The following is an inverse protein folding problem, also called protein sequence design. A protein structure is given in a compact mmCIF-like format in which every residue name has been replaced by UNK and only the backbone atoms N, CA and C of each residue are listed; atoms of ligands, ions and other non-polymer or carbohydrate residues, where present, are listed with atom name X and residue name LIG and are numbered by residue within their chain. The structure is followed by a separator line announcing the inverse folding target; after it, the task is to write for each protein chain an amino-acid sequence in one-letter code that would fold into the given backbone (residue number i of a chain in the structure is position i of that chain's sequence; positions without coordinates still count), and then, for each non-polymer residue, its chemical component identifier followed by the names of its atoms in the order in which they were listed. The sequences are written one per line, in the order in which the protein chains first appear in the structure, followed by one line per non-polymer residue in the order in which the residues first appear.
data_IF_632673000708
#
_entry.id   IF_632673000708
#
_cell.length_a   1.000
_cell.length_b   1.000
_cell.length_c   1.000
_cell.angle_alpha   90.00
_cell.angle_beta   90.00
_cell.angle_gamma   90.00
#
_symmetry.space_group_name_H-M   'P 1'
#
loop_
_entity.id
_entity.type
_entity.pdbx_description
1 polymer ?
#
# COMPACT_ATOMS: atom_id res chain seq x y z
N UNK A 1 26.25 20.41 -27.41
CA UNK A 1 26.67 18.98 -28.31
C UNK A 1 26.93 19.35 -29.78
N UNK A 2 25.11 19.22 -30.47
CA UNK A 2 24.47 19.77 -32.04
C UNK A 2 25.90 21.22 -32.23
N UNK A 3 25.22 22.15 -31.39
CA UNK A 3 25.72 23.41 -31.84
C UNK A 3 27.82 23.34 -31.54
N UNK A 4 28.05 22.55 -31.09
CA UNK A 4 29.53 22.59 -30.57
C UNK A 4 30.11 21.17 -31.87
N UNK A 5 29.19 20.58 -32.75
CA UNK A 5 29.34 19.49 -33.91
C UNK A 5 30.31 18.42 -33.36
N UNK A 6 30.02 17.88 -32.15
CA UNK A 6 30.22 17.16 -31.27
C UNK A 6 29.58 15.61 -32.33
N UNK A 7 28.33 15.38 -32.49
CA UNK A 7 28.01 14.61 -33.34
C UNK A 7 27.38 15.20 -34.60
N UNK A 8 28.15 15.47 -35.93
CA UNK A 8 28.13 16.05 -37.02
C UNK A 8 26.92 15.71 -37.62
N UNK A 9 26.61 13.99 -37.58
CA UNK A 9 25.80 13.62 -38.02
C UNK A 9 24.22 13.63 -38.21
N UNK A 10 23.95 14.48 -37.14
CA UNK A 10 22.74 14.75 -36.34
C UNK A 10 22.02 16.21 -37.39
N UNK A 11 21.19 16.19 -37.62
CA UNK A 11 20.98 17.26 -38.66
C UNK A 11 19.93 18.19 -37.67
N UNK A 12 18.88 17.72 -36.97
CA UNK A 12 18.23 17.98 -36.38
C UNK A 12 17.57 17.09 -35.62
N UNK A 13 16.89 17.97 -34.02
CA UNK A 13 16.42 17.24 -33.02
C UNK A 13 14.68 18.19 -33.01
N UNK A 14 13.89 17.06 -33.25
CA UNK A 14 12.30 17.66 -33.24
C UNK A 14 11.65 17.35 -31.48
N UNK A 15 10.80 17.83 -31.36
CA UNK A 15 9.69 17.62 -30.18
C UNK A 15 8.45 17.65 -30.97
N UNK A 16 7.91 15.90 -30.66
CA UNK A 16 6.55 16.06 -30.91
C UNK A 16 5.68 15.21 -29.64
N UNK A 17 6.06 15.17 -28.91
CA UNK A 17 5.24 15.40 -27.30
C UNK A 17 3.98 15.66 -27.76
N UNK A 18 2.66 15.12 -26.79
CA UNK A 18 1.70 15.34 -27.06
C UNK A 18 0.74 15.36 -25.57
N UNK A 19 -0.13 15.95 -24.80
CA UNK A 19 -0.35 15.93 -24.01
C UNK A 19 0.58 15.33 -22.78
N UNK A 20 0.75 14.10 -22.30
CA UNK A 20 1.43 13.20 -21.46
C UNK A 20 2.16 11.71 -21.81
N UNK A 21 2.16 11.86 -23.32
CA UNK A 21 2.94 11.46 -24.25
C UNK A 21 4.08 12.11 -24.89
N UNK A 22 5.82 11.12 -24.22
CA UNK A 22 6.71 12.10 -24.91
C UNK A 22 7.39 11.45 -25.75
N UNK A 23 7.54 12.40 -26.76
CA UNK A 23 8.12 11.81 -28.24
C UNK A 23 9.19 12.88 -28.75
N UNK A 24 10.37 12.54 -29.37
CA UNK A 24 11.65 13.05 -29.50
C UNK A 24 12.28 12.17 -30.64
N UNK A 25 12.47 13.07 -32.00
CA UNK A 25 13.05 12.81 -33.42
C UNK A 25 14.44 13.32 -33.92
N UNK A 26 15.38 12.46 -33.86
CA UNK A 26 16.41 12.85 -34.28
C UNK A 26 16.54 12.63 -35.60
N UNK A 27 16.96 13.92 -36.81
CA UNK A 27 16.86 13.88 -37.77
C UNK A 27 18.48 13.34 -38.23
N UNK A 28 18.95 12.54 -38.88
CA UNK A 28 20.38 11.96 -39.29
C UNK A 28 20.61 12.73 -40.85
N UNK A 29 21.63 12.88 -40.89
CA UNK A 29 22.41 12.88 -42.26
C UNK A 29 22.59 11.92 -42.85
N UNK A 30 21.83 12.29 -44.79
CA UNK A 30 22.34 11.04 -45.49
C UNK A 30 23.46 10.10 -45.59
N UNK A 31 23.81 8.65 -45.66
CA UNK A 31 24.81 8.04 -45.48
C UNK A 31 25.43 7.82 -43.78
N UNK A 32 24.74 8.08 -43.16
CA UNK A 32 24.88 7.45 -41.63
C UNK A 32 23.99 6.82 -41.05
N UNK A 33 25.33 6.03 -39.91
CA UNK A 33 24.61 4.43 -39.55
C UNK A 33 23.99 4.64 -38.47
N UNK A 34 22.73 4.18 -37.99
CA UNK A 34 22.20 4.75 -37.07
C UNK A 34 21.86 4.23 -35.85
N UNK A 35 22.39 2.42 -35.85
CA UNK A 35 23.05 1.93 -34.80
C UNK A 35 23.99 2.63 -33.73
N UNK A 36 24.90 3.19 -34.89
CA UNK A 36 26.48 3.52 -34.13
C UNK A 36 25.91 4.86 -33.18
N UNK A 37 25.10 5.60 -33.91
CA UNK A 37 25.09 6.79 -33.84
C UNK A 37 24.24 6.78 -32.36
N UNK A 38 23.34 5.97 -32.37
CA UNK A 38 22.19 5.50 -31.23
C UNK A 38 23.33 5.32 -30.09
N UNK A 39 23.89 4.02 -30.20
CA UNK A 39 25.18 3.64 -29.13
C UNK A 39 25.68 4.71 -28.90
N UNK A 40 26.43 6.06 -29.51
CA UNK A 40 27.30 7.03 -29.27
C UNK A 40 26.86 8.03 -27.99
N UNK A 41 25.26 8.20 -28.79
CA UNK A 41 24.05 8.69 -27.78
C UNK A 41 24.07 8.38 -26.17
N UNK A 42 24.15 7.13 -26.38
CA UNK A 42 24.05 6.07 -24.88
C UNK A 42 24.63 6.36 -24.27
N UNK A 43 26.07 6.40 -24.80
CA UNK A 43 27.94 6.81 -24.19
C UNK A 43 27.85 8.34 -23.64
N UNK A 44 27.37 9.03 -24.66
CA UNK A 44 27.50 10.53 -24.24
C UNK A 44 26.72 11.31 -23.49
N UNK A 45 25.38 11.11 -23.38
CA UNK A 45 24.21 11.99 -23.63
C UNK A 45 23.09 11.15 -21.93
N UNK A 46 22.80 11.60 -21.09
CA UNK A 46 21.75 11.08 -20.29
C UNK A 46 20.77 10.17 -20.57
N UNK A 47 20.52 9.78 -21.82
CA UNK A 47 19.67 8.81 -21.91
C UNK A 47 19.69 7.38 -22.00
N UNK A 48 21.28 7.37 -21.53
CA UNK A 48 21.34 5.66 -20.65
C UNK A 48 22.13 6.43 -19.38
N UNK A 49 21.12 5.88 -18.13
CA UNK A 49 21.90 6.58 -17.44
C UNK A 49 22.15 5.19 -16.64
N UNK A 50 22.96 5.48 -15.19
CA UNK A 50 23.61 4.18 -13.64
C UNK A 50 22.52 5.02 -12.97
N UNK A 51 21.55 4.06 -12.22
CA UNK A 51 20.47 4.21 -10.99
C UNK A 51 21.55 3.61 -10.04
N UNK A 52 22.34 3.89 -9.06
CA UNK A 52 22.81 2.99 -7.89
C UNK A 52 21.77 3.23 -6.55
N UNK A 53 21.92 1.98 -6.70
CA UNK A 53 20.70 1.62 -5.57
C UNK A 53 21.35 0.78 -4.15
N UNK A 54 21.04 1.88 -3.72
CA UNK A 54 21.52 1.77 -1.91
C UNK A 54 20.10 1.24 -0.92
N UNK A 55 20.36 0.31 -0.94
CA UNK A 55 18.69 0.10 0.30
C UNK A 55 19.36 0.34 1.81
N UNK A 56 19.16 1.57 2.71
CA UNK A 56 19.34 1.94 3.91
C UNK A 56 18.26 2.50 4.38
N UNK A 57 17.81 2.72 5.66
CA UNK A 57 16.90 2.51 6.49
C UNK A 57 17.19 2.87 7.98
N UNK A 58 16.75 3.16 8.72
CA UNK A 58 16.32 3.00 10.10
C UNK A 58 15.88 2.15 10.87
N UNK A 59 16.75 1.31 11.50
CA UNK A 59 15.95 -0.05 12.21
C UNK A 59 16.50 0.18 13.80
N UNK A 60 15.86 0.06 14.43
CA UNK A 60 15.79 0.11 16.10
C UNK A 60 16.13 -1.27 16.44
N UNK A 61 17.87 -0.83 17.20
CA UNK A 61 18.94 -2.17 17.99
C UNK A 61 17.96 -2.57 19.20
N UNK A 62 18.37 -3.58 19.41
CA UNK A 62 18.35 -4.23 20.76
C UNK A 62 18.62 -3.40 22.34
N UNK A 63 18.69 -1.67 21.96
CA UNK A 63 18.46 -0.80 23.06
C UNK A 63 17.33 0.06 22.52
N UNK A 64 16.83 -0.13 21.41
CA UNK A 64 15.64 0.39 21.50
C UNK A 64 15.97 2.06 20.92
N UNK A 65 17.40 1.51 20.02
CA UNK A 65 18.24 3.44 19.42
C UNK A 65 17.51 2.70 18.00
N UNK A 66 17.35 3.74 17.05
CA UNK A 66 17.37 4.04 16.06
C UNK A 66 18.71 4.44 15.42
N UNK A 67 19.17 3.11 14.44
CA UNK A 67 20.25 3.54 13.81
C UNK A 67 20.52 3.22 12.09
N UNK A 68 21.33 3.29 11.85
CA UNK A 68 20.93 3.35 10.10
C UNK A 68 21.59 1.89 9.60
N UNK A 69 20.80 1.09 9.12
CA UNK A 69 21.05 -0.24 8.82
C UNK A 69 20.75 -0.41 7.18
N UNK A 70 21.98 -0.83 6.68
CA UNK A 70 21.78 -1.48 5.40
C UNK A 70 21.03 -3.15 5.30
N UNK A 71 20.52 -3.06 4.16
CA UNK A 71 19.43 -3.82 3.81
C UNK A 71 19.54 -4.97 2.54
N UNK A 72 19.16 -5.74 2.94
CA UNK A 72 18.87 -6.64 1.49
C UNK A 72 17.48 -6.68 1.32
N UNK A 73 17.09 -7.52 0.36
CA UNK A 73 15.65 -7.18 -0.08
C UNK A 73 14.74 -8.12 1.12
N UNK A 74 15.29 -9.47 1.49
CA UNK A 74 14.73 -10.26 2.47
C UNK A 74 14.69 -9.86 3.91
N UNK A 75 15.35 -9.05 3.90
CA UNK A 75 15.58 -8.31 5.48
C UNK A 75 14.15 -7.11 5.98
N UNK A 76 14.30 -6.32 4.73
CA UNK A 76 13.23 -5.59 4.32
C UNK A 76 11.59 -6.02 4.33
N UNK A 77 11.88 -7.34 3.56
CA UNK A 77 10.38 -8.05 3.83
C UNK A 77 10.23 -8.29 4.97
N UNK A 78 11.23 -8.80 5.92
CA UNK A 78 10.93 -9.20 6.90
C UNK A 78 10.11 -8.67 8.45
N UNK A 79 11.38 -7.77 8.01
CA UNK A 79 10.91 -6.12 9.02
C UNK A 79 9.93 -5.80 9.01
N UNK A 80 9.15 -5.69 7.38
CA UNK A 80 7.77 -4.89 7.54
C UNK A 80 6.58 -5.75 7.83
N UNK A 81 6.80 -7.34 7.34
CA UNK A 81 5.96 -8.31 8.13
C UNK A 81 6.05 -8.11 9.44
N UNK A 82 7.14 -8.51 10.02
CA UNK A 82 7.15 -8.53 11.67
C UNK A 82 6.15 -6.99 12.29
N UNK A 83 6.42 -6.02 11.76
CA UNK A 83 5.26 -4.68 12.11
C UNK A 83 4.11 -5.03 11.78
N UNK A 84 3.75 -5.30 10.79
CA UNK A 84 2.44 -5.44 10.47
C UNK A 84 1.87 -6.52 11.16
N UNK A 85 2.50 -7.50 11.60
CA UNK A 85 1.88 -8.82 12.41
C UNK A 85 2.12 -8.06 14.34
N UNK A 86 2.83 -7.14 14.72
CA UNK A 86 2.54 -6.60 15.48
C UNK A 86 1.58 -5.50 16.02
N UNK A 87 1.27 -4.48 14.58
CA UNK A 87 0.03 -3.50 14.39
C UNK A 87 -1.00 -4.44 14.66
N UNK A 88 -1.07 -5.32 14.17
CA UNK A 88 -2.50 -6.59 13.85
C UNK A 88 -2.95 -6.56 15.26
N UNK A 89 -2.09 -7.25 16.23
CA UNK A 89 -1.95 -7.43 17.32
C UNK A 89 -2.12 -6.28 18.37
N UNK A 90 -1.28 -5.37 18.25
CA UNK A 90 -2.06 -4.23 18.79
C UNK A 90 -3.10 -3.63 18.86
N UNK A 91 -3.76 -3.63 17.33
CA UNK A 91 -5.20 -3.62 17.46
C UNK A 91 -6.43 -4.67 17.69
N UNK A 92 -6.10 -5.85 17.66
CA UNK A 92 -7.04 -6.40 18.33
C UNK A 92 -6.67 -6.14 19.70
N UNK A 93 -5.75 -6.36 19.79
CA UNK A 93 -5.62 -6.14 21.78
C UNK A 93 -6.41 -4.80 22.27
N UNK A 94 -6.66 -4.05 21.57
CA UNK A 94 -7.43 -2.30 21.83
C UNK A 94 -9.16 -2.83 21.68
N UNK A 95 -9.59 -3.96 20.79
CA UNK A 95 -10.88 -4.00 20.57
C UNK A 95 -11.43 -4.57 21.62
N UNK A 96 -10.68 -5.74 21.37
CA UNK A 96 -10.56 -6.79 22.49
C UNK A 96 -10.77 -6.25 24.38
N UNK A 97 -9.88 -5.30 24.57
CA UNK A 97 -9.94 -4.50 25.75
C UNK A 97 -11.19 -3.45 25.61
N UNK A 98 -11.44 -3.13 24.91
CA UNK A 98 -12.58 -2.10 24.37
C UNK A 98 -14.02 -2.66 24.27
N UNK A 99 -14.23 -4.25 24.61
CA UNK A 99 -15.20 -4.90 24.14
C UNK A 99 -15.55 -5.44 25.87
N UNK A 100 -14.41 -5.65 26.47
CA UNK A 100 -14.41 -6.02 27.64
C UNK A 100 -15.00 -4.71 28.87
N UNK A 101 -14.33 -3.83 28.36
CA UNK A 101 -14.91 -2.80 28.62
C UNK A 101 -16.53 -2.34 28.98
N UNK A 102 -17.09 -2.56 27.28
CA UNK A 102 -18.25 -2.54 27.57
C UNK A 102 -19.23 -3.77 28.15
N UNK A 103 -18.49 -5.03 28.00
CA UNK A 103 -18.98 -5.70 28.24
C UNK A 103 -19.27 -5.96 29.97
N UNK A 104 -18.47 -5.65 30.87
CA UNK A 104 -18.52 -5.31 32.09
C UNK A 104 -19.30 -4.11 32.70
N UNK A 105 -19.36 -3.08 31.80
CA UNK A 105 -21.01 -2.45 32.06
C UNK A 105 -22.35 -2.77 31.98
N UNK A 106 -22.28 -3.78 30.63
CA UNK A 106 -23.63 -4.16 30.25
C UNK A 106 -24.01 -5.67 31.46
N UNK A 107 -22.70 -6.29 31.76
CA UNK A 107 -23.39 -7.25 33.35
C UNK A 107 -23.69 -6.74 34.02
N UNK A 108 -23.12 -5.38 34.84
CA UNK A 108 -23.80 -5.04 35.96
C UNK A 108 -25.19 -4.48 35.80
N UNK A 109 -25.28 -3.96 34.38
CA UNK A 109 -26.40 -3.55 34.23
C UNK A 109 -27.85 -4.67 33.91
N UNK A 110 -27.01 -6.02 33.62
CA UNK A 110 -28.07 -7.40 33.00
C UNK A 110 -28.26 -7.75 34.73
N UNK A 111 -27.51 -7.81 35.70
CA UNK A 111 -27.84 -7.97 37.06
C UNK A 111 -28.81 -7.09 38.08
N UNK A 112 -29.13 -5.90 37.54
CA UNK A 112 -30.11 -4.72 38.26
C UNK A 112 -31.46 -5.16 37.13
N UNK A 113 -31.67 -5.52 35.95
CA UNK A 113 -32.69 -6.24 35.55
C UNK A 113 -33.16 -7.08 35.93
N UNK A 114 -32.15 -8.65 36.48
CA UNK A 114 -32.69 -9.57 37.31
C UNK A 114 -32.89 -8.87 38.55
N UNK A 115 -33.21 -8.26 39.01
CA UNK A 115 -33.05 -7.51 40.64
C UNK A 115 -33.78 -6.08 40.71
N UNK A 116 -34.88 -5.71 39.76
CA UNK A 116 -35.03 -4.32 39.74
C UNK A 116 -35.95 -4.03 41.01
N UNK A 117 -36.74 -4.81 41.57
CA UNK A 117 -37.53 -4.02 43.02
C UNK A 117 -36.66 -4.06 43.97
N UNK A 118 -35.78 -4.97 44.49
CA UNK A 118 -34.69 -4.87 45.16
C UNK A 118 -33.88 -3.48 44.85
N UNK A 119 -33.28 -3.63 43.70
CA UNK A 119 -32.53 -2.04 43.45
C UNK A 119 -33.29 -1.04 43.58
N UNK A 120 -34.24 -1.24 43.47
CA UNK A 120 -35.19 0.15 43.56
C UNK A 120 -35.51 0.47 45.54
N UNK A 121 -35.82 -0.47 46.24
CA UNK A 121 -35.75 -0.16 47.52
C UNK A 121 -34.75 -0.34 48.27
N UNK A 122 -33.09 -0.90 47.83
CA UNK A 122 -32.04 -0.11 47.80
C UNK A 122 -31.74 1.46 47.68
N UNK A 123 -32.71 2.33 46.76
CA UNK A 123 -32.08 3.44 46.34
C UNK A 123 -33.46 4.58 47.13
N UNK A 124 -34.58 4.11 46.97
CA UNK A 124 -35.26 4.55 47.95
C UNK A 124 -35.36 4.92 49.00
N UNK A 125 -34.87 3.87 50.01
CA UNK A 125 -34.44 3.88 51.30
C UNK A 125 -33.02 4.45 51.66
N UNK A 126 -32.18 5.13 50.96
CA UNK A 126 -30.90 5.47 50.69
C UNK A 126 -31.03 7.23 51.06
N UNK A 127 -30.17 7.46 52.07
CA UNK A 127 -30.53 9.28 51.99
C UNK A 127 -30.05 10.07 51.02
N UNK A 128 -29.06 9.23 50.17
CA UNK A 128 -28.03 10.18 49.01
C UNK A 128 -27.83 9.61 48.12
N UNK A 129 -27.20 9.75 46.97
CA UNK A 129 -27.25 9.02 45.40
C UNK A 129 -25.43 8.17 46.03
N UNK A 130 -24.84 8.83 46.93
CA UNK A 130 -23.26 8.01 47.15
C UNK A 130 -23.62 6.95 48.18
N UNK A 131 -24.38 7.01 49.31
CA UNK A 131 -24.93 6.07 50.15
C UNK A 131 -25.55 4.70 49.20
N UNK A 132 -26.74 5.30 48.38
CA UNK A 132 -27.27 4.08 47.47
C UNK A 132 -26.33 3.35 46.66
N UNK A 133 -25.18 4.05 46.17
CA UNK A 133 -24.31 3.48 45.16
C UNK A 133 -23.28 2.16 46.08
N UNK A 134 -22.59 2.65 47.56
CA UNK A 134 -22.25 2.16 48.07
C UNK A 134 -22.92 0.76 48.67
N UNK A 135 -24.16 0.95 48.78
CA UNK A 135 -25.14 -0.06 48.86
C UNK A 135 -25.35 -1.26 47.85
N UNK A 136 -25.38 -0.78 46.68
CA UNK A 136 -25.10 -1.19 45.54
C UNK A 136 -24.17 -2.02 45.13
N UNK A 137 -23.26 -1.46 45.41
CA UNK A 137 -21.84 -2.20 45.39
C UNK A 137 -21.32 -3.44 46.61
N UNK A 138 -22.32 -2.88 47.57
CA UNK A 138 -21.65 -4.30 48.70
C UNK A 138 -22.96 -4.97 48.60
N UNK A 139 -24.42 -5.18 48.16
CA UNK A 139 -25.07 -6.06 47.63
C UNK A 139 -25.06 -7.07 46.31
N UNK A 140 -24.40 -6.37 45.45
CA UNK A 140 -24.87 -6.74 44.29
C UNK A 140 -22.69 -6.99 43.64
N UNK A 141 -21.96 -6.73 44.26
CA UNK A 141 -20.70 -7.03 44.00
C UNK A 141 -20.13 -6.33 42.87
N UNK A 142 -20.84 -4.81 42.88
CA UNK A 142 -20.64 -3.86 41.54
C UNK A 142 -19.33 -3.32 41.97
N UNK A 143 -18.61 -3.27 40.99
CA UNK A 143 -17.69 -2.05 40.86
C UNK A 143 -18.08 -0.79 41.13
N UNK A 144 -17.54 0.29 41.23
CA UNK A 144 -17.93 2.20 40.88
C UNK A 144 -17.77 2.13 39.54
N UNK A 145 -17.73 2.01 38.44
CA UNK A 145 -18.23 2.13 37.19
C UNK A 145 -19.00 1.52 37.13
N UNK A 146 -19.50 0.34 37.70
CA UNK A 146 -21.08 -0.08 37.59
C UNK A 146 -21.91 0.24 38.27
N UNK A 147 -21.95 0.91 38.82
CA UNK A 147 -23.11 1.29 40.41
C UNK A 147 -23.13 2.80 39.70
N UNK A 148 -22.30 3.32 39.17
CA UNK A 148 -22.17 4.71 38.81
C UNK A 148 -23.32 5.00 37.40
N UNK A 149 -23.19 3.92 36.15
CA UNK A 149 -23.62 4.01 35.26
C UNK A 149 -25.23 3.06 35.43
N UNK A 150 -25.34 2.73 36.50
CA UNK A 150 -26.91 2.19 36.72
C UNK A 150 -27.23 3.12 37.61
N UNK A 151 -26.85 3.78 38.49
CA UNK A 151 -27.74 4.89 38.87
C UNK A 151 -27.84 5.98 37.92
N UNK A 152 -27.25 6.37 36.57
CA UNK A 152 -27.49 7.53 35.95
C UNK A 152 -28.77 6.79 34.82
N UNK A 153 -29.36 5.57 34.74
CA UNK A 153 -30.21 5.07 33.93
C UNK A 153 -31.15 5.30 33.79
N UNK A 154 -32.05 5.84 32.72
CA UNK A 154 -33.44 6.51 32.94
C UNK A 154 -34.25 5.05 33.00
N UNK A 155 -35.54 5.68 33.76
CA UNK A 155 -36.66 4.17 34.37
C UNK A 155 -37.26 3.92 32.90
N UNK A 156 -37.21 4.76 31.74
CA UNK A 156 -38.02 4.20 30.32
C UNK A 156 -37.51 2.67 29.58
N UNK A 157 -35.65 2.68 29.93
CA UNK A 157 -34.81 1.91 29.54
C UNK A 157 -35.00 0.55 30.30
N UNK A 158 -36.23 0.27 31.51
CA UNK A 158 -36.21 -0.73 32.21
C UNK A 158 -37.71 -1.45 31.31
N UNK A 159 -37.77 -1.57 29.92
CA UNK A 159 -38.82 -1.93 29.22
C UNK A 159 -38.24 -4.15 28.99
N UNK A 160 -39.25 -4.45 28.78
CA UNK A 160 -38.93 -5.99 28.76
C UNK A 160 -38.26 -6.04 26.72
N UNK A 161 -38.27 -5.18 26.16
CA UNK A 161 -37.56 -4.94 24.89
C UNK A 161 -36.51 -4.60 25.25
N UNK A 162 -36.15 -3.59 26.06
CA UNK A 162 -34.78 -3.04 25.99
C UNK A 162 -33.82 -4.08 27.24
N UNK A 163 -34.35 -4.84 27.62
CA UNK A 163 -34.13 -6.42 28.48
C UNK A 163 -33.77 -7.37 27.46
N UNK A 164 -34.45 -7.75 26.78
CA UNK A 164 -34.18 -8.32 25.88
C UNK A 164 -33.12 -8.04 24.70
N UNK A 165 -32.72 -6.80 24.47
CA UNK A 165 -31.64 -6.07 23.23
C UNK A 165 -30.72 -5.85 24.27
N UNK A 166 -30.69 -6.14 25.68
CA UNK A 166 -29.36 -5.56 26.49
C UNK A 166 -29.07 -7.52 26.58
N UNK A 167 -29.44 -8.17 26.76
CA UNK A 167 -28.83 -9.98 26.76
C UNK A 167 -28.38 -10.20 25.54
N UNK A 168 -29.43 -9.74 24.01
CA UNK A 168 -28.50 -10.06 23.12
C UNK A 168 -26.89 -9.22 22.88
N UNK A 169 -27.20 -7.85 23.11
CA UNK A 169 -25.58 -7.04 23.06
C UNK A 169 -24.68 -7.95 24.40
N UNK A 170 -24.90 -8.50 25.02
CA UNK A 170 -23.99 -9.29 26.06
C UNK A 170 -23.31 -10.50 25.14
N UNK A 171 -24.67 -11.51 24.98
CA UNK A 171 -23.85 -12.35 23.73
C UNK A 171 -23.20 -11.94 22.69
N UNK A 172 -23.60 -10.89 21.53
CA UNK A 172 -22.52 -10.75 20.83
C UNK A 172 -21.32 -10.11 21.74
N UNK A 173 -21.04 -9.35 22.49
CA UNK A 173 -19.90 -8.49 23.14
C UNK A 173 -19.27 -10.54 23.55
N UNK A 174 -20.06 -11.05 23.93
CA UNK A 174 -19.32 -12.33 24.58
C UNK A 174 -18.26 -12.84 23.32
N UNK A 175 -19.18 -13.15 22.36
CA UNK A 175 -18.57 -13.90 20.91
C UNK A 175 -17.28 -13.04 20.47
N UNK A 176 -17.79 -11.77 20.46
CA UNK A 176 -16.48 -10.52 19.84
C UNK A 176 -15.38 -10.96 20.68
N UNK A 177 -15.54 -10.95 21.68
CA UNK A 177 -14.21 -11.14 22.94
C UNK A 177 -14.15 -12.78 22.51
N UNK A 178 -14.80 -13.50 22.37
CA UNK A 178 -14.01 -14.70 22.09
C UNK A 178 -13.15 -15.08 20.94
N UNK A 179 -14.13 -14.78 19.34
CA UNK A 179 -13.12 -14.25 18.38
C UNK A 179 -11.67 -13.51 18.34
N UNK A 180 -11.87 -12.25 18.77
CA UNK A 180 -10.46 -11.93 19.35
C UNK A 180 -9.65 -12.66 20.57
N UNK A 181 -9.80 -13.08 20.79
CA UNK A 181 -9.38 -13.91 21.90
C UNK A 181 -8.82 -15.50 20.93
N UNK A 182 -9.54 -16.15 20.27
CA UNK A 182 -8.73 -16.87 19.50
C UNK A 182 -8.19 -16.20 18.29
N UNK A 183 -7.56 -15.09 18.08
CA UNK A 183 -7.31 -14.29 17.23
C UNK A 183 -5.64 -13.82 17.31
N UNK A 184 -5.93 -13.77 18.73
CA UNK A 184 -4.44 -13.07 19.25
C UNK A 184 -3.67 -14.15 19.79
N UNK A 185 -4.50 -15.62 20.00
CA UNK A 185 -3.79 -16.93 21.20
C UNK A 185 -3.27 -17.65 19.08
N UNK A 186 -3.74 -17.20 18.13
CA UNK A 186 -3.21 -18.14 17.06
C UNK A 186 -2.37 -17.12 16.13
N UNK A 187 -0.72 -17.17 15.80
CA UNK A 187 -0.48 -16.12 15.16
C UNK A 187 -0.59 -16.61 13.33
N UNK A 188 -0.93 -17.75 13.04
CA UNK A 188 -1.28 -17.99 11.74
C UNK A 188 -2.56 -17.37 11.56
N UNK A 189 -3.69 -17.27 12.23
CA UNK A 189 -4.87 -16.44 12.24
C UNK A 189 -4.16 -14.74 11.66
N UNK A 190 -3.60 -14.63 12.53
CA UNK A 190 -2.96 -12.74 11.99
C UNK A 190 -2.03 -12.68 11.11
N UNK A 191 -1.29 -13.89 10.88
CA UNK A 191 -0.76 -14.11 9.47
C UNK A 191 -2.07 -13.89 8.17
N UNK A 192 -2.93 -14.47 7.93
CA UNK A 192 -3.77 -14.90 7.27
C UNK A 192 -4.46 -13.95 7.15
N UNK A 193 -4.73 -12.91 8.05
CA UNK A 193 -5.51 -11.67 8.12
C UNK A 193 -4.32 -10.48 7.33
N UNK A 194 -3.09 -11.07 7.68
CA UNK A 194 -2.11 -9.84 6.78
C UNK A 194 -1.90 -10.34 5.30
N UNK A 195 -2.09 -10.95 5.33
CA UNK A 195 -2.50 -11.89 3.74
C UNK A 195 -3.35 -11.42 2.62
N UNK A 196 -4.85 -11.42 3.51
CA UNK A 196 -6.08 -10.96 3.14
C UNK A 196 -6.00 -9.38 2.79
N UNK A 197 -5.48 -8.55 3.71
CA UNK A 197 -5.50 -7.42 3.43
C UNK A 197 -4.23 -6.72 2.61
N UNK A 198 -3.28 -7.90 2.27
CA UNK A 198 -2.64 -7.29 0.97
C UNK A 198 -3.24 -7.79 -0.04
N UNK A 199 -3.76 -8.73 -0.42
CA UNK A 199 -5.02 -8.93 -1.58
C UNK A 199 -5.66 -7.92 -1.88
N UNK A 200 -6.47 -7.38 -0.54
CA UNK A 200 -7.68 -6.45 -0.76
C UNK A 200 -6.66 -4.93 -1.53
N UNK A 201 -5.43 -4.57 -0.70
CA UNK A 201 -4.82 -3.88 -1.20
C UNK A 201 -4.08 -3.91 -2.59
N UNK A 202 -3.36 -5.24 -3.18
CA UNK A 202 -3.10 -4.98 -4.65
C UNK A 202 -4.35 -4.94 -5.40
N UNK A 203 -5.63 -5.63 -4.88
CA UNK A 203 -6.93 -5.43 -5.94
C UNK A 203 -7.60 -3.98 -6.04
N UNK A 204 -7.41 -3.52 -5.16
CA UNK A 204 -7.67 -1.49 -5.04
C UNK A 204 -6.48 -0.94 -5.94
N UNK A 205 -5.13 -0.97 -5.13
CA UNK A 205 -3.84 0.07 -6.05
C UNK A 205 -3.17 -0.49 -6.89
N UNK A 206 -3.03 -2.08 -7.32
CA UNK A 206 -2.11 -2.52 -8.41
C UNK A 206 -2.15 -2.01 -9.83
N UNK A 207 -1.43 -1.98 -10.01
CA UNK A 207 -1.21 -1.36 -11.55
C UNK A 207 -0.11 -1.94 -12.45
N UNK A 208 -0.09 -1.96 -13.77
CA UNK A 208 0.60 -2.90 -14.81
C UNK A 208 2.46 -2.26 -14.30
N UNK A 209 3.02 -3.42 -14.85
CA UNK A 209 4.35 -2.99 -14.64
C UNK A 209 4.70 -2.02 -16.22
N UNK A 210 5.09 -0.80 -15.94
CA UNK A 210 5.81 0.10 -16.79
C UNK A 210 7.10 0.17 -17.48
N UNK A 211 7.97 -0.52 -16.69
CA UNK A 211 9.55 -0.61 -16.91
C UNK A 211 9.61 -2.32 -17.45
N UNK A 212 10.28 -2.25 -18.95
CA UNK A 212 10.67 -3.14 -19.06
C UNK A 212 11.64 -4.34 -18.53
N UNK A 213 12.10 -5.39 -18.83
CA UNK A 213 13.39 -5.98 -17.72
C UNK A 213 14.05 -6.20 -19.40
N UNK A 214 15.39 -6.12 -19.98
CA UNK A 214 16.09 -6.32 -21.01
C UNK A 214 17.29 -6.54 -20.93
N UNK A 215 17.71 -8.17 -20.63
CA UNK A 215 19.23 -8.24 -19.96
C UNK A 215 19.76 -8.16 -21.14
N UNK A 216 20.78 -6.93 -20.90
CA UNK A 216 22.44 -6.81 -21.36
C UNK A 216 23.27 -7.96 -21.65
N UNK A 217 23.10 -8.56 -22.78
CA UNK A 217 24.07 -9.68 -23.38
C UNK A 217 25.57 -8.81 -23.49
N UNK A 218 26.85 -8.69 -22.74
CA UNK A 218 28.35 -8.82 -23.22
C UNK A 218 28.93 -9.53 -23.36
N UNK A 219 29.26 -9.45 -25.11
CA UNK A 219 30.19 -10.05 -25.45
C UNK A 219 31.74 -9.52 -25.37
N UNK A 220 32.38 -10.32 -24.67
CA UNK A 220 33.92 -11.03 -24.28
C UNK A 220 34.84 -10.37 -25.68
N UNK A 221 35.12 -8.95 -25.87
CA UNK A 221 36.18 -8.57 -26.40
C UNK A 221 36.51 -7.69 -27.27
N UNK A 222 35.33 -6.94 -27.79
CA UNK A 222 35.05 -5.65 -28.71
C UNK A 222 34.62 -4.98 -28.26
N UNK A 223 34.94 -3.34 -28.05
CA UNK A 223 33.63 -2.55 -27.58
C UNK A 223 32.93 -1.54 -29.35
N UNK A 224 32.34 -2.82 -29.40
CA UNK A 224 31.49 -2.93 -30.63
C UNK A 224 30.68 -3.77 -30.65
N UNK A 225 29.53 -3.71 -30.65
CA UNK A 225 27.94 -4.49 -30.42
C UNK A 225 27.40 -4.80 -29.21
N UNK A 226 26.61 -3.93 -28.20
CA UNK A 226 25.82 -4.50 -28.06
C UNK A 226 24.69 -5.13 -28.94
N UNK A 227 25.08 -6.39 -29.75
CA UNK A 227 23.93 -6.90 -30.67
C UNK A 227 22.68 -7.13 -29.22
N UNK A 228 21.82 -6.20 -29.80
CA UNK A 228 19.95 -6.36 -29.88
C UNK A 228 19.71 -7.05 -30.54
N UNK A 229 19.61 -8.29 -30.31
CA UNK A 229 18.47 -8.74 -30.94
C UNK A 229 17.23 -8.57 -31.16
N UNK A 230 17.05 -7.59 -32.13
CA UNK A 230 15.71 -6.81 -32.03
C UNK A 230 15.70 -7.15 -33.59
N UNK A 231 14.32 -7.66 -33.56
CA UNK A 231 13.86 -7.89 -35.16
C UNK A 231 13.73 -6.77 -35.96
N UNK A 232 14.65 -5.73 -36.50
CA UNK A 232 14.67 -4.81 -37.07
C UNK A 232 14.31 -5.54 -38.89
N UNK A 233 13.21 -5.32 -39.35
CA UNK A 233 12.98 -5.62 -40.95
C UNK A 233 13.99 -5.14 -41.42
N UNK A 234 14.39 -5.71 -42.27
CA UNK A 234 15.60 -6.14 -42.97
C UNK A 234 15.63 -4.48 -44.63
N UNK A 235 14.45 -3.76 -44.28
CA UNK A 235 14.86 -2.69 -45.43
C UNK A 235 14.22 -2.04 -44.69
N UNK A 236 15.41 -0.52 -44.09
CA UNK A 236 15.01 0.83 -44.04
C UNK A 236 15.46 1.47 -45.41
N UNK A 237 14.92 1.96 -45.97
CA UNK A 237 15.43 3.03 -47.50
C UNK A 237 15.70 4.10 -46.59
N UNK A 238 17.04 4.50 -46.96
CA UNK A 238 17.55 5.59 -46.38
C UNK A 238 16.35 6.95 -46.08
N UNK A 239 16.17 7.58 -45.19
CA UNK A 239 16.57 9.22 -45.54
C UNK A 239 16.13 9.88 -43.47
N UNK A 240 15.55 9.09 -42.56
CA UNK A 240 15.02 10.11 -41.60
C UNK A 240 14.89 8.60 -40.60
N UNK A 241 15.92 8.69 -39.40
CA UNK A 241 15.42 8.06 -38.38
C UNK A 241 15.19 8.76 -37.21
N UNK A 242 13.31 8.64 -37.09
CA UNK A 242 12.86 8.74 -35.95
C UNK A 242 13.09 8.12 -34.56
N UNK A 243 13.74 8.30 -33.42
CA UNK A 243 13.87 7.43 -32.70
C UNK A 243 12.88 7.56 -31.56
N UNK A 244 11.87 7.47 -31.55
CA UNK A 244 10.61 7.64 -30.74
C UNK A 244 10.62 7.14 -29.32
N UNK A 245 10.66 7.59 -28.46
CA UNK A 245 10.85 7.58 -27.48
C UNK A 245 8.91 7.33 -26.52
N UNK A 246 8.26 6.71 -27.12
CA UNK A 246 6.72 6.83 -26.34
C UNK A 246 6.43 6.21 -25.33
N UNK A 247 5.95 6.84 -24.51
CA UNK A 247 5.02 6.43 -22.62
C UNK A 247 3.75 5.67 -23.24
N UNK A 248 3.15 6.47 -24.29
CA UNK A 248 1.63 5.26 -25.13
C UNK A 248 1.56 5.58 -26.51
N UNK A 249 0.53 5.00 -26.76
CA UNK A 249 0.23 4.30 -27.75
C UNK A 249 0.24 5.07 -29.77
N UNK A 250 0.42 6.43 -29.22
CA UNK A 250 0.23 7.14 -30.77
C UNK A 250 1.85 7.77 -31.17
N UNK A 251 2.47 6.63 -31.72
CA UNK A 251 3.46 7.11 -32.74
C UNK A 251 2.37 7.38 -34.22
N UNK A 252 1.25 6.91 -34.55
CA UNK A 252 0.93 7.63 -35.73
C UNK A 252 0.15 8.91 -35.85
N UNK A 253 -0.21 9.54 -34.19
CA UNK A 253 -0.21 10.77 -34.13
C UNK A 253 0.90 12.03 -34.36
N UNK A 254 2.07 11.29 -33.94
CA UNK A 254 3.21 12.14 -33.65
C UNK A 254 3.43 12.06 -35.92
N UNK A 255 3.28 10.87 -36.26
CA UNK A 255 4.01 11.07 -37.70
C UNK A 255 2.70 12.25 -38.50
N UNK A 256 1.95 11.83 -38.32
CA UNK A 256 0.73 12.82 -39.04
C UNK A 256 1.37 14.33 -38.60
N UNK A 257 1.09 15.18 -37.13
CA UNK A 257 1.99 16.04 -37.12
C UNK A 257 2.94 16.54 -37.47
N UNK A 258 4.04 15.91 -37.38
CA UNK A 258 5.35 16.43 -37.99
C UNK A 258 5.70 16.40 -39.35
N UNK A 259 4.82 15.51 -40.68
CA UNK A 259 4.74 15.16 -41.71
C UNK A 259 5.81 14.49 -42.08
N UNK A 260 6.29 13.02 -41.08
CA UNK A 260 7.55 12.49 -41.34
C UNK A 260 7.02 11.12 -42.09
N UNK A 261 7.80 10.80 -42.86
CA UNK A 261 7.31 9.53 -43.22
C UNK A 261 8.52 8.55 -42.63
N UNK A 262 8.54 8.33 -41.35
CA UNK A 262 8.95 7.08 -40.98
C UNK A 262 8.56 5.67 -40.75
N UNK A 263 9.48 4.96 -41.48
CA UNK A 263 9.13 3.31 -41.48
C UNK A 263 9.89 3.06 -40.14
N UNK A 264 8.27 2.05 -39.29
CA UNK A 264 9.14 1.73 -38.37
C UNK A 264 10.50 1.34 -37.27
N UNK A 265 10.64 2.08 -36.65
CA UNK A 265 11.67 2.03 -35.54
C UNK A 265 11.18 1.43 -34.26
N UNK A 266 10.79 0.16 -33.45
CA UNK A 266 10.37 -0.47 -32.96
C UNK A 266 9.12 0.40 -32.14
N UNK A 267 8.13 -0.54 -31.92
CA UNK A 267 7.17 -0.09 -30.63
C UNK A 267 7.56 -0.61 -29.63
N UNK A 268 7.94 -0.02 -28.27
CA UNK A 268 8.35 0.02 -27.26
C UNK A 268 7.31 -1.01 -26.56
N UNK A 269 6.00 -0.51 -27.00
CA UNK A 269 4.64 -0.71 -26.20
C UNK A 269 4.21 -1.70 -27.00
N UNK A 270 4.45 -2.99 -26.93
CA UNK A 270 3.55 -4.12 -26.81
C UNK A 270 2.47 -4.54 -26.24
N UNK A 271 1.61 -4.79 -26.35
CA UNK A 271 0.69 -5.40 -25.43
C UNK A 271 0.90 -6.68 -24.98
N UNK A 272 0.84 -6.44 -23.85
CA UNK A 272 1.02 -8.05 -22.76
C UNK A 272 -0.24 -8.72 -22.57
N UNK A 273 -0.17 -9.97 -23.24
CA UNK A 273 -1.53 -10.81 -23.23
C UNK A 273 -1.59 -11.17 -21.33
#
# INVERSE_FOLDING_TARGET
MIHDKKIPQITEILDGSEGESVNIVIKLKAGSRPKEILELLYHTTQLESRFPVYMMALNTDDTGRLIPKEYNLLNVLNDWVDFRIEVIRKKYQYLKKKAEEKLHLRNGRLIIVHHLDRVIEIIKTSENSKNAQTRLQEEFELDEIQSDDVLSRPLRSLTNFDRDNLIKEVEELESEIANYEAILSDENRIIEIVDNRLEEIVKKYGDERRSKLIPRIITSGSTSSIVWKRNIPAEVEEKELAITISCDRDLETAQKKLGISVKIGERVCGKAA
#
